data_IF_749598165665
#
_entry.id   IF_749598165665
#
_cell.length_a   1.000
_cell.length_b   1.000
_cell.length_c   1.000
_cell.angle_alpha   90.00
_cell.angle_beta   90.00
_cell.angle_gamma   90.00
#
_symmetry.space_group_name_H-M   'P 1'
#
loop_
_entity.id
_entity.type
_entity.pdbx_description
1 polymer ?
#
# COMPACT_ATOMS: atom_id res chain seq x y z
N UNK A 1 9.69 -10.76 4.44
CA UNK A 1 8.68 -9.83 4.23
C UNK A 1 9.23 -8.96 3.38
N UNK A 2 8.44 -8.85 2.33
CA UNK A 2 9.11 -7.66 1.20
C UNK A 2 8.91 -6.41 2.14
N UNK A 3 9.38 -4.98 1.38
CA UNK A 3 10.14 -4.01 1.89
C UNK A 3 8.56 -3.38 1.07
N UNK A 4 7.83 -2.64 2.11
CA UNK A 4 7.14 -1.86 1.85
C UNK A 4 7.33 -0.29 1.53
N UNK A 5 9.08 -0.25 1.75
CA UNK A 5 9.62 1.52 1.73
C UNK A 5 9.94 1.62 0.08
N UNK A 6 9.27 0.33 -0.74
CA UNK A 6 9.27 0.86 -1.77
C UNK A 6 8.17 0.64 -2.54
N UNK A 7 6.71 0.77 -2.12
CA UNK A 7 5.80 1.07 -2.68
C UNK A 7 5.45 2.83 -2.52
N UNK A 8 4.41 3.07 -2.93
CA UNK A 8 3.75 4.51 -3.51
C UNK A 8 3.30 5.00 -1.81
N UNK A 9 4.13 6.48 -1.35
CA UNK A 9 4.14 6.64 -0.55
C UNK A 9 2.65 7.00 0.88
N UNK A 10 1.66 7.02 -0.07
CA UNK A 10 0.78 7.26 0.30
C UNK A 10 -0.17 5.50 1.00
N UNK A 11 0.73 4.36 0.36
CA UNK A 11 0.37 3.08 0.41
C UNK A 11 0.90 2.68 1.45
N UNK A 12 2.48 3.09 2.11
CA UNK A 12 3.22 2.99 2.80
C UNK A 12 2.38 3.21 4.55
N UNK A 13 2.00 4.66 4.59
CA UNK A 13 1.63 5.35 5.03
C UNK A 13 -0.09 4.75 6.03
N UNK A 14 -1.25 4.53 5.14
CA UNK A 14 -1.45 3.18 4.79
C UNK A 14 -1.99 1.43 5.27
N UNK A 15 -0.85 1.18 5.07
CA UNK A 15 -0.20 -0.39 4.79
C UNK A 15 0.20 -0.24 6.58
N UNK A 16 1.08 1.01 7.23
CA UNK A 16 1.45 1.02 8.67
C UNK A 16 -0.38 1.62 9.50
N UNK A 17 -0.82 2.18 9.21
CA UNK A 17 -2.04 2.13 10.04
C UNK A 17 -3.30 1.34 9.95
N UNK A 18 -3.09 0.01 8.78
CA UNK A 18 -3.69 -1.08 8.99
C UNK A 18 -3.21 -1.63 10.18
N UNK A 19 -2.36 -1.91 10.04
CA UNK A 19 -1.22 -3.12 10.89
C UNK A 19 -1.70 -2.16 12.39
N UNK A 20 -1.46 -0.89 12.65
CA UNK A 20 -1.74 -0.53 14.06
C UNK A 20 -3.25 -0.43 14.27
N UNK A 21 -4.29 -0.46 13.39
CA UNK A 21 -5.58 -0.64 13.43
C UNK A 21 -6.20 -1.94 14.05
N UNK A 22 -5.44 -3.02 13.13
CA UNK A 22 -5.62 -4.62 12.95
C UNK A 22 -5.10 -4.73 14.60
N UNK A 23 -4.01 -4.32 14.95
CA UNK A 23 -3.46 -4.78 16.29
C UNK A 23 -4.23 -4.23 17.30
N UNK A 24 -4.73 -3.52 17.48
CA UNK A 24 -5.74 -2.54 18.51
C UNK A 24 -6.65 -3.51 18.67
N UNK A 25 -7.31 -4.39 17.60
CA UNK A 25 -8.52 -5.54 17.89
C UNK A 25 -8.27 -7.25 17.95
N UNK A 26 -7.14 -6.91 17.97
CA UNK A 26 -6.22 -8.31 18.10
C UNK A 26 -6.18 -9.16 16.96
N UNK A 27 -6.39 -8.28 16.13
CA UNK A 27 -5.75 -9.05 14.25
C UNK A 27 -4.28 -8.91 14.16
N UNK A 28 -3.49 -9.77 14.20
CA UNK A 28 -2.14 -9.67 14.50
C UNK A 28 -1.99 -10.11 13.13
N UNK A 29 -1.52 -9.20 12.12
CA UNK A 29 -1.20 -8.72 10.28
C UNK A 29 0.43 -8.74 10.42
N UNK A 30 1.41 -9.08 9.19
CA UNK A 30 2.07 -8.83 8.60
C UNK A 30 2.04 -8.37 6.95
N UNK A 31 3.00 -7.69 6.58
CA UNK A 31 2.94 -7.37 5.04
C UNK A 31 3.62 -8.95 4.18
N UNK A 32 3.21 -9.55 3.57
CA UNK A 32 3.81 -10.53 2.72
C UNK A 32 4.44 -10.11 1.55
N UNK A 33 3.63 -9.53 0.60
CA UNK A 33 4.20 -8.99 -0.44
C UNK A 33 3.61 -7.77 -0.93
N UNK A 34 4.65 -7.21 -1.69
CA UNK A 34 4.68 -5.33 -1.89
C UNK A 34 5.15 -5.29 -3.33
N UNK A 35 5.93 -4.22 -3.37
CA UNK A 35 6.70 -4.57 -4.93
C UNK A 35 7.38 -4.89 -5.52
N UNK A 36 6.62 -5.63 -7.00
CA UNK A 36 6.98 -6.67 -7.58
C UNK A 36 7.76 -6.55 -8.74
N UNK A 37 8.48 -7.18 -9.50
CA UNK A 37 9.04 -7.14 -11.10
C UNK A 37 8.32 -7.96 -11.77
N UNK A 38 8.33 -7.46 -13.15
CA UNK A 38 8.20 -8.01 -14.26
C UNK A 38 8.81 -9.70 -14.13
N UNK A 39 10.24 -10.21 -14.22
CA UNK A 39 10.04 -11.54 -13.93
C UNK A 39 9.80 -12.16 -12.76
N UNK A 40 9.30 -11.79 -11.84
CA UNK A 40 8.50 -11.88 -10.50
C UNK A 40 7.20 -12.63 -10.89
N UNK A 41 6.53 -11.26 -11.47
CA UNK A 41 5.41 -11.82 -12.01
C UNK A 41 5.17 -12.61 -12.82
N UNK A 42 6.03 -12.74 -13.87
CA UNK A 42 5.76 -14.03 -14.84
C UNK A 42 6.04 -15.21 -14.12
N UNK A 43 7.00 -15.30 -12.99
CA UNK A 43 6.99 -16.37 -12.13
C UNK A 43 6.00 -17.24 -11.42
N UNK A 44 5.30 -16.03 -11.08
CA UNK A 44 3.84 -16.55 -10.26
C UNK A 44 2.86 -16.95 -11.09
N UNK A 45 2.40 -16.19 -12.71
CA UNK A 45 1.58 -16.79 -14.18
C UNK A 45 2.23 -18.04 -14.22
N UNK A 46 3.31 -18.37 -14.10
CA UNK A 46 3.73 -19.79 -14.64
C UNK A 46 3.08 -21.22 -13.82
N UNK A 47 2.66 -20.87 -12.21
CA UNK A 47 2.19 -21.00 -11.42
C UNK A 47 0.56 -21.99 -11.49
N UNK A 48 0.39 -23.49 -11.83
CA UNK A 48 -0.35 -23.88 -12.57
C UNK A 48 -0.54 -24.06 -13.50
N UNK A 49 0.36 -23.44 -14.34
CA UNK A 49 0.16 -23.42 -16.35
C UNK A 49 1.86 -24.61 -16.60
N UNK A 50 2.97 -24.13 -15.96
CA UNK A 50 3.80 -24.64 -16.53
C UNK A 50 5.01 -25.19 -14.98
N UNK A 51 4.62 -24.92 -13.83
CA UNK A 51 5.05 -25.07 -12.57
C UNK A 51 3.98 -25.92 -12.09
N UNK A 52 3.94 -26.71 -11.07
CA UNK A 52 2.96 -27.00 -10.23
C UNK A 52 2.72 -26.19 -9.04
N UNK A 53 1.59 -25.93 -8.81
CA UNK A 53 0.55 -25.42 -7.82
C UNK A 53 -0.81 -25.10 -8.46
N UNK A 54 -1.48 -23.96 -7.74
CA UNK A 54 -2.82 -23.04 -7.78
C UNK A 54 -2.62 -22.00 -8.70
N UNK A 55 -3.27 -21.63 -9.86
CA UNK A 55 -3.28 -20.21 -10.80
C UNK A 55 -3.87 -19.45 -9.65
N UNK A 56 -2.89 -18.58 -9.23
CA UNK A 56 -2.84 -17.28 -8.40
C UNK A 56 -3.08 -16.24 -9.15
N UNK A 57 -2.47 -15.85 -10.68
CA UNK A 57 -2.93 -14.65 -10.75
C UNK A 57 -3.09 -15.27 -12.19
N UNK A 58 -3.59 -13.85 -13.51
CA UNK A 58 -4.04 -14.28 -14.83
C UNK A 58 -2.79 -13.37 -15.57
N UNK A 59 -2.12 -11.89 -14.75
CA UNK A 59 -1.57 -11.29 -15.12
C UNK A 59 0.00 -11.84 -15.75
N UNK A 60 0.18 -11.33 -16.63
CA UNK A 60 1.93 -11.79 -17.47
C UNK A 60 2.63 -10.52 -17.24
N UNK A 61 3.91 -10.62 -16.21
CA UNK A 61 4.95 -9.85 -16.25
C UNK A 61 5.16 -8.40 -16.78
N UNK A 62 4.98 -8.75 -18.63
CA UNK A 62 4.50 -7.71 -19.57
C UNK A 62 3.56 -6.92 -19.56
N UNK A 63 2.67 -7.69 -19.28
CA UNK A 63 0.87 -6.57 -19.22
C UNK A 63 1.09 -5.44 -18.17
N UNK A 64 2.12 -5.40 -17.52
CA UNK A 64 1.52 -4.54 -16.23
C UNK A 64 0.43 -4.54 -15.14
N UNK A 65 -0.06 -5.98 -15.61
CA UNK A 65 -1.80 -6.06 -15.37
C UNK A 65 -2.14 -6.72 -13.30
N UNK A 66 -0.84 -6.51 -12.51
CA UNK A 66 -0.74 -6.41 -11.41
C UNK A 66 -0.71 -5.32 -10.86
N UNK A 67 -1.13 -4.83 -9.97
CA UNK A 67 -1.02 -3.20 -9.04
C UNK A 67 0.06 -4.03 -8.02
N UNK A 68 0.47 -4.83 -7.68
CA UNK A 68 2.40 -4.97 -7.09
C UNK A 68 3.37 -4.34 -8.12
N UNK A 69 3.26 -4.48 -9.34
CA UNK A 69 4.20 -3.84 -10.35
C UNK A 69 4.10 -2.49 -10.59
N UNK A 70 2.75 -1.98 -10.18
CA UNK A 70 3.13 -0.17 -10.00
C UNK A 70 3.29 -0.14 -8.95
N UNK A 71 3.81 -0.92 -7.31
CA UNK A 71 4.10 -0.28 -6.54
C UNK A 71 2.44 0.18 -5.76
N UNK A 72 1.79 0.09 -6.13
CA UNK A 72 0.34 0.44 -5.22
C UNK A 72 -0.58 -0.71 -4.41
N UNK A 73 -0.18 -2.13 -4.23
CA UNK A 73 -0.89 -2.50 -3.84
C UNK A 73 0.36 -3.46 -2.81
N UNK A 74 -0.39 -4.10 -1.30
CA UNK A 74 0.44 -5.33 -0.82
C UNK A 74 -0.51 -5.92 -0.57
N UNK A 75 0.33 -7.15 -0.34
CA UNK A 75 -0.49 -8.45 0.77
C UNK A 75 0.03 -8.70 1.90
N UNK A 76 -1.28 -9.08 2.45
CA UNK A 76 -0.89 -9.43 4.30
C UNK A 76 -1.38 -10.75 4.26
N UNK A 77 -0.32 -11.27 5.60
CA UNK A 77 -0.56 -12.79 6.13
C UNK A 77 -1.00 -12.74 7.82
N UNK A 78 -1.96 -13.63 8.29
CA UNK A 78 -2.13 -13.73 9.29
C UNK A 78 -0.85 -14.09 10.25
N UNK A 79 -0.55 -13.72 11.40
CA UNK A 79 0.92 -13.82 12.17
C UNK A 79 0.51 -13.77 13.58
N UNK A 80 -0.63 -14.43 14.22
CA UNK A 80 -1.43 -14.83 15.10
C UNK A 80 -0.82 -16.01 15.77
N UNK A 81 -0.40 -16.80 14.82
CA UNK A 81 0.30 -18.75 15.09
C UNK A 81 -1.08 -19.59 14.61
N UNK A 82 -2.34 -19.58 14.15
CA UNK A 82 -3.27 -20.12 13.57
C UNK A 82 -2.92 -20.39 12.09
N UNK A 83 -2.10 -19.90 11.59
CA UNK A 83 -1.62 -19.94 9.83
C UNK A 83 -1.36 -18.65 9.25
N UNK A 84 -0.64 -18.63 8.37
CA UNK A 84 -0.72 -17.19 7.27
C UNK A 84 -2.21 -16.88 6.75
N UNK A 85 -3.10 -18.11 6.32
CA UNK A 85 -4.07 -18.36 5.29
C UNK A 85 -4.96 -18.36 6.05
N UNK A 86 -5.20 -18.90 7.48
CA UNK A 86 -6.38 -20.08 7.99
C UNK A 86 -7.39 -18.53 8.21
N UNK A 87 -8.87 -19.07 7.95
CA UNK A 87 -9.75 -17.38 6.79
C UNK A 87 -11.08 -18.45 7.03
N UNK A 88 -11.01 -19.50 8.38
CA UNK A 88 -12.70 -19.74 8.60
C UNK A 88 -13.13 -19.30 9.80
N UNK A 89 -12.51 -18.77 10.41
CA UNK A 89 -13.22 -17.62 11.34
C UNK A 89 -13.27 -16.20 10.87
N UNK A 90 -13.01 -15.57 9.66
CA UNK A 90 -13.67 -14.73 8.98
C UNK A 90 -12.53 -13.50 9.31
N UNK A 91 -11.42 -14.22 9.70
CA UNK A 91 -9.97 -13.05 10.01
C UNK A 91 -10.04 -12.03 8.92
N UNK A 92 -9.73 -12.61 7.16
CA UNK A 92 -9.47 -11.79 6.59
C UNK A 92 -10.60 -10.44 5.85
N UNK A 93 -12.25 -11.18 6.39
CA UNK A 93 -12.91 -10.31 6.16
C UNK A 93 -13.40 -8.73 7.19
N UNK A 94 -12.19 -9.28 8.69
CA UNK A 94 -12.32 -8.43 9.34
C UNK A 94 -11.15 -7.27 9.40
N UNK A 95 -10.44 -8.02 8.71
CA UNK A 95 -9.23 -7.64 8.44
C UNK A 95 -9.73 -6.40 7.05
N UNK A 96 -9.93 -6.90 6.04
CA UNK A 96 -10.87 -6.10 5.13
C UNK A 96 -11.18 -5.11 5.42
N UNK A 97 -12.44 -4.90 5.97
CA UNK A 97 -13.17 -3.45 6.71
C UNK A 97 -12.25 -2.83 7.24
N UNK A 98 -11.09 -3.00 8.02
CA UNK A 98 -10.49 -2.02 8.38
C UNK A 98 -9.48 -1.16 7.38
N UNK A 99 -9.47 -1.99 6.46
CA UNK A 99 -8.79 -1.47 5.37
C UNK A 99 -9.57 -0.49 4.49
N UNK A 100 -10.60 -0.79 4.40
CA UNK A 100 -11.61 0.15 3.19
C UNK A 100 -12.30 0.93 4.51
N UNK A 101 -12.03 0.95 6.03
CA UNK A 101 -12.43 1.84 6.38
C UNK A 101 -11.38 3.25 6.33
N UNK A 102 -9.98 2.95 6.21
CA UNK A 102 -9.00 3.82 5.82
C UNK A 102 -8.40 4.29 4.21
N UNK A 103 -9.22 3.83 3.39
CA UNK A 103 -9.20 4.28 2.09
C UNK A 103 -8.87 3.38 1.17
N UNK A 104 -8.09 2.16 1.59
CA UNK A 104 -7.57 1.03 0.58
C UNK A 104 -8.82 0.33 -0.21
N UNK A 105 -8.37 -0.28 -1.25
CA UNK A 105 -9.40 -1.08 -1.87
C UNK A 105 -9.05 -2.18 -1.06
N UNK A 106 -10.48 -3.26 -1.48
CA UNK A 106 -9.60 -4.69 -0.49
C UNK A 106 -10.17 -5.95 -1.36
N UNK A 107 -9.12 -6.97 -1.77
CA UNK A 107 -9.43 -8.16 -2.74
C UNK A 107 -10.37 -9.28 -2.74
N UNK A 108 -11.10 -8.73 -0.79
CA UNK A 108 -12.23 -9.94 -0.79
C UNK A 108 -13.40 -9.36 -1.46
N UNK A 109 -13.32 -7.97 -1.87
CA UNK A 109 -14.57 -7.47 -2.77
C UNK A 109 -14.78 -7.61 -4.07
N UNK A 110 -13.96 -8.32 -4.57
CA UNK A 110 -13.52 -8.55 -5.89
C UNK A 110 -14.60 -9.71 -6.26
N UNK A 111 -15.29 -9.62 -7.45
CA UNK A 111 -16.17 -10.83 -8.20
C UNK A 111 -15.30 -11.98 -8.54
N UNK A 112 -14.03 -12.03 -8.76
CA UNK A 112 -13.06 -12.71 -9.20
C UNK A 112 -11.77 -12.40 -10.18
N UNK A 113 -11.03 -12.68 -9.75
CA UNK A 113 -10.52 -13.72 -8.57
C UNK A 113 -10.66 -13.33 -7.13
N UNK A 114 -10.84 -13.64 -6.14
CA UNK A 114 -11.51 -13.16 -5.21
C UNK A 114 -9.91 -13.43 -3.99
N UNK A 115 -9.32 -12.11 -3.91
CA UNK A 115 -7.66 -12.07 -3.05
C UNK A 115 -7.93 -11.56 -1.51
N UNK A 116 -8.54 -12.37 -0.80
CA UNK A 116 -8.54 -11.87 0.79
C UNK A 116 -7.12 -11.35 1.24
N UNK A 117 -6.12 -11.78 0.99
CA UNK A 117 -4.84 -10.93 1.40
C UNK A 117 -4.35 -9.44 0.54
N UNK A 118 -4.93 -9.42 -0.54
CA UNK A 118 -5.27 -8.48 -1.26
C UNK A 118 -5.38 -7.21 -0.51
N UNK A 119 -4.67 -5.84 -0.91
CA UNK A 119 -5.14 -4.47 -0.52
C UNK A 119 -4.12 -3.49 -1.49
N UNK A 120 -4.89 -2.81 -2.02
CA UNK A 120 -4.55 -1.52 -3.27
C UNK A 120 -5.05 -0.29 -2.79
N UNK A 121 -3.96 0.70 -3.62
CA UNK A 121 -4.70 2.15 -3.67
C UNK A 121 -5.76 2.01 -4.96
N UNK A 122 -7.42 2.94 -4.49
CA UNK A 122 -8.35 2.84 -5.28
C UNK A 122 -8.47 3.94 -6.82
N UNK A 123 -7.44 4.61 -7.05
CA UNK A 123 -7.02 5.80 -7.24
C UNK A 123 -7.27 5.86 -9.13
N UNK A 124 -6.99 4.36 -9.66
CA UNK A 124 -6.75 4.27 -11.31
C UNK A 124 -8.03 2.67 -11.38
N UNK A 125 -9.17 2.85 -10.21
CA UNK A 125 -10.00 1.44 -10.34
C UNK A 125 -9.76 0.25 -9.97
N UNK A 126 -10.66 -0.27 -10.12
CA UNK A 126 -9.94 -2.34 -9.94
C UNK A 126 -9.51 -2.84 -10.49
N UNK A 127 -9.19 -2.26 -11.97
CA UNK A 127 -7.89 -2.78 -13.10
C UNK A 127 -6.85 -1.80 -12.89
N UNK A 128 -5.90 -2.71 -13.27
CA UNK A 128 -4.90 -1.54 -13.74
C UNK A 128 -4.97 -0.86 -15.05
N UNK A 129 -5.99 -0.80 -16.10
CA UNK A 129 -6.44 0.15 -16.91
C UNK A 129 -6.66 1.25 -16.45
N UNK A 130 -6.40 1.96 -15.66
CA UNK A 130 -6.68 3.55 -15.30
C UNK A 130 -5.10 4.03 -15.30
N UNK A 131 -4.15 3.03 -14.70
CA UNK A 131 -2.78 3.52 -14.46
C UNK A 131 -2.26 3.85 -15.41
N UNK A 132 -2.88 2.53 -16.52
CA UNK A 132 -2.07 2.22 -17.87
C UNK A 132 -2.30 3.69 -19.20
N UNK A 133 -3.79 3.67 -18.77
CA UNK A 133 -4.05 5.04 -19.78
C UNK A 133 -3.11 6.34 -19.26
N UNK A 134 -2.61 6.09 -18.32
CA UNK A 134 -1.77 7.64 -17.58
C UNK A 134 -0.23 7.35 -17.89
N UNK A 135 0.70 6.18 -17.86
CA UNK A 135 1.69 6.07 -17.86
C UNK A 135 1.65 4.70 -18.50
N UNK A 136 2.88 4.96 -19.29
CA UNK A 136 3.16 3.45 -20.12
C UNK A 136 4.06 1.91 -19.23
N UNK A 137 4.54 2.87 -18.42
CA UNK A 137 5.22 1.90 -17.68
C UNK A 137 5.52 2.04 -16.06
N UNK A 138 5.78 1.19 -15.17
CA UNK A 138 5.67 1.18 -13.25
C UNK A 138 6.72 2.20 -13.42
N UNK A 139 7.88 2.46 -13.98
CA UNK A 139 8.93 3.37 -13.41
C UNK A 139 8.80 4.56 -14.23
N UNK A 140 7.95 5.01 -14.93
CA UNK A 140 7.06 6.25 -15.07
C UNK A 140 6.38 6.96 -14.04
N UNK A 141 5.77 5.81 -14.04
CA UNK A 141 4.46 6.20 -12.69
C UNK A 141 5.05 6.19 -11.48
N UNK A 142 6.25 5.43 -11.43
CA UNK A 142 7.20 5.63 -10.15
C UNK A 142 7.96 7.07 -9.85
N UNK A 143 8.27 7.67 -10.96
CA UNK A 143 9.12 8.81 -10.90
C UNK A 143 8.53 10.10 -10.80
N UNK A 144 7.20 10.13 -10.75
CA UNK A 144 5.86 11.07 -10.57
C UNK A 144 5.64 11.07 -8.66
N UNK A 145 5.96 9.72 -8.12
CA UNK A 145 6.34 10.13 -6.60
C UNK A 145 6.92 11.32 -5.71
N UNK A 146 6.68 12.20 -5.47
CA UNK A 146 6.92 13.56 -4.84
C UNK A 146 7.58 12.21 -3.73
N UNK A 147 8.54 12.80 -3.18
CA UNK A 147 9.19 12.37 -2.13
C UNK A 147 8.71 13.27 -1.09
N UNK A 148 8.24 12.87 -0.01
CA UNK A 148 7.36 13.12 1.42
C UNK A 148 8.08 14.48 1.12
N UNK A 149 7.87 16.05 1.70
CA UNK A 149 8.72 17.09 2.07
C UNK A 149 8.99 16.60 3.13
N UNK A 150 10.49 16.17 3.28
CA UNK A 150 10.97 16.41 4.31
C UNK A 150 9.92 17.45 5.65
N UNK A 151 9.43 16.99 6.35
CA UNK A 151 8.58 17.84 7.34
C UNK A 151 10.21 17.90 8.43
N UNK A 152 11.08 19.01 8.60
CA UNK A 152 12.09 19.40 8.98
C UNK A 152 11.31 19.94 10.03
N UNK A 153 11.51 19.07 11.85
CA UNK A 153 11.00 19.94 12.71
C UNK A 153 11.81 20.53 12.94
N UNK A 154 11.08 22.16 13.35
CA UNK A 154 11.84 23.37 13.54
C UNK A 154 11.36 24.76 13.47
N UNK A 155 11.29 25.77 13.55
CA UNK A 155 11.17 26.95 12.98
C UNK A 155 10.94 27.40 11.80
N UNK A 156 9.88 27.68 10.80
CA UNK A 156 9.93 27.79 9.66
C UNK A 156 9.73 29.20 9.66
N UNK A 157 10.31 30.03 8.34
CA UNK A 157 10.16 31.17 7.95
C UNK A 157 9.49 31.51 6.84
N UNK A 158 8.26 32.44 6.82
CA UNK A 158 7.75 32.80 5.37
C UNK A 158 8.35 34.79 4.97
N UNK A 159 7.70 35.21 4.42
CA UNK A 159 7.71 36.29 4.04
C UNK A 159 8.03 37.69 4.93
N UNK A 160 6.99 37.17 5.67
CA UNK A 160 6.68 38.49 7.32
C UNK A 160 6.33 37.44 8.44
N UNK A 161 6.52 36.01 8.45
CA UNK A 161 5.88 35.22 9.81
C UNK A 161 7.02 34.17 10.31
N UNK A 162 6.87 33.67 10.92
CA UNK A 162 7.77 32.81 11.58
C UNK A 162 6.36 31.67 12.12
N UNK A 163 6.67 30.54 11.86
CA UNK A 163 5.63 29.35 12.32
C UNK A 163 6.92 28.32 12.84
N UNK A 164 5.74 27.21 14.16
CA UNK A 164 6.56 26.63 13.84
C UNK A 164 6.27 25.05 13.55
N UNK A 165 6.69 24.19 12.54
CA UNK A 165 6.77 22.92 12.15
C UNK A 165 6.76 21.53 12.97
N UNK A 166 5.92 20.98 13.64
CA UNK A 166 5.92 19.31 14.06
C UNK A 166 5.31 18.25 13.05
N UNK A 167 5.97 17.56 13.28
CA UNK A 167 5.65 16.07 12.80
C UNK A 167 3.93 15.68 12.76
N UNK A 168 3.50 16.41 13.17
CA UNK A 168 1.85 15.94 13.45
C UNK A 168 1.15 16.78 12.73
N UNK A 169 1.64 17.92 11.63
CA UNK A 169 1.24 18.80 10.64
C UNK A 169 0.45 19.66 11.62
N UNK A 170 0.33 19.76 13.23
CA UNK A 170 -0.45 20.47 13.88
C UNK A 170 0.18 22.24 13.98
N UNK A 171 -0.50 23.53 13.45
CA UNK A 171 0.06 24.44 13.24
C UNK A 171 0.04 24.91 14.34
N UNK A 172 0.87 25.49 15.56
CA UNK A 172 1.37 25.36 16.86
C UNK A 172 0.87 26.94 17.53
N UNK A 173 1.94 27.96 16.64
CA UNK A 173 1.91 29.23 16.96
C UNK A 173 2.41 30.05 15.44
N UNK A 174 1.62 31.23 14.72
CA UNK A 174 1.88 32.62 14.35
C UNK A 174 2.44 33.60 15.54
N UNK A 175 3.54 34.17 15.59
CA UNK A 175 4.22 34.73 16.27
C UNK A 175 4.88 35.89 15.40
N UNK A 176 5.35 37.56 15.64
CA UNK A 176 6.18 38.19 15.33
C UNK A 176 6.94 37.73 16.75
N UNK A 177 8.24 37.22 15.85
CA UNK A 177 9.50 37.04 16.69
C UNK A 177 10.48 38.33 17.27
N UNK A 178 10.17 39.17 17.82
CA UNK A 178 11.27 40.27 18.32
C UNK A 178 12.80 39.73 19.06
N UNK A 179 13.50 39.69 18.19
CA UNK A 179 14.82 39.67 18.92
C UNK A 179 15.23 40.97 19.74
N UNK A 180 15.38 40.90 20.71
CA UNK A 180 15.82 41.81 21.76
C UNK A 180 17.60 41.91 21.62
#
# INVERSE_FOLDING_TARGET
MRDITLCHPRLQKLATELIQKCSAQGLQIKIGETLRTGSEQDTLYAQGRTTPGSIVTNALGSSYSSYHQWGTAFDIYRADGCGAYYDKDGFFSRVGAIGVSIGLEWGGNWKSIVDKPHFQLPDWGSSTSGIKKEFKTPEEFMKTWKEEEKVVEGWQKDVNSWWYQNFSNLLIYRGKMFFF
#
